data_IF_039026902158
#
_entry.id   IF_039026902158
#
_cell.length_a   1.000
_cell.length_b   1.000
_cell.length_c   1.000
_cell.angle_alpha   90.00
_cell.angle_beta   90.00
_cell.angle_gamma   90.00
#
_symmetry.space_group_name_H-M   'P 1'
#
loop_
_entity.id
_entity.type
_entity.pdbx_description
1 polymer ?
#
# COMPACT_ATOMS: atom_id res chain seq x y z
N UNK A 1 12.80 42.54 11.29
CA UNK A 1 11.39 41.39 11.28
C UNK A 1 10.70 40.95 10.21
N UNK A 2 10.77 39.82 10.61
CA UNK A 2 10.05 38.55 9.47
C UNK A 2 8.47 38.17 9.98
N UNK A 3 7.77 38.72 9.14
CA UNK A 3 5.82 38.59 9.38
C UNK A 3 5.78 36.69 9.69
N UNK A 4 5.87 36.23 10.78
CA UNK A 4 5.53 34.90 11.16
C UNK A 4 3.41 35.02 10.09
N UNK A 5 3.72 34.33 8.66
CA UNK A 5 2.55 34.21 8.20
C UNK A 5 2.36 32.88 8.78
N UNK A 6 0.70 32.94 8.73
CA UNK A 6 -0.29 31.76 9.31
C UNK A 6 0.02 31.10 8.77
N UNK A 7 0.45 29.60 9.15
CA UNK A 7 0.71 28.28 8.75
C UNK A 7 -0.36 28.16 7.39
N UNK A 8 0.68 27.94 6.47
CA UNK A 8 -0.12 27.14 5.10
C UNK A 8 -0.55 25.89 5.46
N UNK A 9 -1.46 25.34 5.70
CA UNK A 9 -2.38 24.37 6.13
C UNK A 9 -1.43 23.01 5.15
N UNK A 10 -0.52 22.05 5.74
CA UNK A 10 -0.02 20.83 4.47
C UNK A 10 -1.64 20.26 4.23
N UNK A 11 -0.84 19.10 3.05
CA UNK A 11 -1.84 18.27 2.58
C UNK A 11 -2.50 17.18 3.74
N UNK A 12 -0.98 16.67 4.09
CA UNK A 12 -1.57 15.67 5.68
C UNK A 12 -2.99 16.67 6.55
N UNK A 13 -2.51 18.12 7.14
CA UNK A 13 -3.40 18.83 7.70
C UNK A 13 -4.79 18.04 7.50
N UNK A 14 -5.19 18.52 6.15
CA UNK A 14 -6.39 18.41 5.29
C UNK A 14 -6.85 17.27 5.62
N UNK A 15 -6.08 16.02 4.91
CA UNK A 15 -6.56 14.67 5.17
C UNK A 15 -6.75 14.20 6.64
N UNK A 16 -6.14 14.90 8.01
CA UNK A 16 -6.35 14.66 9.03
C UNK A 16 -7.79 15.40 9.69
N UNK A 17 -8.13 16.59 9.22
CA UNK A 17 -9.38 17.58 9.19
C UNK A 17 -10.47 16.58 8.76
N UNK A 18 -10.26 15.91 7.49
CA UNK A 18 -11.75 14.72 7.21
C UNK A 18 -12.14 13.98 7.54
N UNK A 19 -10.90 13.17 8.41
CA UNK A 19 -11.13 12.03 8.84
C UNK A 19 -11.29 12.21 10.66
N UNK A 20 -11.44 13.47 10.94
CA UNK A 20 -11.53 13.67 12.27
C UNK A 20 -13.28 13.90 12.68
N UNK A 21 -14.00 13.46 11.77
CA UNK A 21 -15.30 13.43 11.87
C UNK A 21 -15.22 11.80 12.10
N UNK A 22 -14.73 10.80 12.20
CA UNK A 22 -14.85 9.32 11.86
C UNK A 22 -14.16 9.47 13.44
N UNK A 23 -12.85 9.70 14.02
CA UNK A 23 -12.41 9.16 14.76
C UNK A 23 -11.93 10.80 15.68
N UNK A 24 -12.08 10.66 16.91
CA UNK A 24 -11.92 11.91 17.73
C UNK A 24 -10.35 12.01 18.39
N UNK A 25 -9.29 11.23 18.54
CA UNK A 25 -8.57 10.76 19.39
C UNK A 25 -7.08 11.15 18.20
N UNK A 26 -7.34 11.01 17.02
CA UNK A 26 -6.18 11.03 16.23
C UNK A 26 -5.65 12.53 15.88
N UNK A 27 -4.28 13.12 15.84
CA UNK A 27 -3.63 14.15 15.63
C UNK A 27 -2.97 13.90 14.11
N UNK A 28 -2.64 15.19 13.51
CA UNK A 28 -1.87 14.98 12.32
C UNK A 28 -0.59 14.34 12.43
N UNK A 29 -0.05 14.63 13.48
CA UNK A 29 0.94 13.63 13.23
C UNK A 29 1.16 12.43 13.59
N UNK A 30 -0.03 11.76 13.89
CA UNK A 30 -0.30 10.85 14.75
C UNK A 30 -0.61 9.54 13.36
N UNK A 31 -1.50 10.52 12.58
CA UNK A 31 -2.28 10.17 11.32
C UNK A 31 -0.89 9.83 10.30
N UNK A 32 0.13 10.92 10.37
CA UNK A 32 1.13 10.91 9.11
C UNK A 32 2.02 9.75 9.78
N UNK A 33 2.70 9.56 11.08
CA UNK A 33 3.36 8.68 11.51
C UNK A 33 2.87 6.76 11.09
N UNK A 34 1.34 6.84 11.19
CA UNK A 34 0.50 5.74 11.45
C UNK A 34 0.52 5.88 9.83
N UNK A 35 0.69 6.56 8.67
CA UNK A 35 1.10 6.42 7.46
C UNK A 35 2.34 5.87 7.02
N UNK A 36 3.39 6.50 7.35
CA UNK A 36 4.84 6.13 7.17
C UNK A 36 4.59 4.37 7.29
N UNK A 37 4.22 4.34 8.35
CA UNK A 37 4.71 2.79 9.22
C UNK A 37 4.33 1.92 8.00
N UNK A 38 2.54 2.18 7.85
CA UNK A 38 2.34 1.65 6.67
C UNK A 38 3.13 1.59 5.33
N UNK A 39 3.08 2.17 4.67
CA UNK A 39 4.55 2.71 3.50
C UNK A 39 5.37 2.05 3.77
N UNK A 40 5.84 1.91 4.82
CA UNK A 40 7.61 1.40 5.08
C UNK A 40 7.63 -0.03 5.46
N UNK A 41 6.15 -0.47 5.87
CA UNK A 41 6.08 -1.99 6.69
C UNK A 41 5.25 -2.53 4.62
N UNK A 42 4.67 -1.92 4.13
CA UNK A 42 4.01 -2.68 2.65
C UNK A 42 5.45 -2.58 1.71
N UNK A 43 6.73 -1.83 2.12
CA UNK A 43 7.40 -1.86 1.09
C UNK A 43 8.37 -3.28 1.56
N UNK A 44 8.27 -3.35 2.58
CA UNK A 44 9.28 -4.52 3.50
C UNK A 44 8.90 -5.66 3.06
N UNK A 45 7.61 -5.92 2.90
CA UNK A 45 6.83 -7.21 2.38
C UNK A 45 7.34 -7.60 1.46
N UNK A 46 7.97 -6.66 0.35
CA UNK A 46 8.07 -7.10 -1.04
C UNK A 46 9.51 -7.02 -0.92
N UNK A 47 11.00 -6.63 0.58
CA UNK A 47 11.90 -6.23 -0.02
C UNK A 47 12.12 -5.84 -0.94
N UNK A 48 11.37 -4.62 -0.62
CA UNK A 48 11.31 -3.12 -1.37
C UNK A 48 11.80 -1.97 -0.46
N UNK A 49 12.38 -0.68 -1.14
CA UNK A 49 11.78 0.45 -0.16
C UNK A 49 13.41 0.67 0.42
N UNK A 50 13.53 1.65 1.36
CA UNK A 50 14.55 2.18 2.20
C UNK A 50 14.67 2.02 3.37
N UNK A 51 15.58 2.44 4.68
CA UNK A 51 15.34 1.89 5.84
C UNK A 51 14.42 3.43 6.48
N UNK A 52 13.49 2.84 7.57
CA UNK A 52 12.50 3.53 8.11
C UNK A 52 12.60 5.05 8.52
N UNK A 53 13.67 5.81 8.85
CA UNK A 53 14.08 7.11 9.04
C UNK A 53 14.04 7.59 7.56
N UNK A 54 14.87 6.89 6.65
CA UNK A 54 14.59 7.23 5.05
C UNK A 54 13.08 7.53 4.61
N UNK A 55 12.70 6.29 5.03
CA UNK A 55 10.86 6.68 4.28
C UNK A 55 10.10 7.58 4.79
N UNK A 56 10.95 7.60 6.30
CA UNK A 56 9.86 8.69 7.16
C UNK A 56 10.28 10.17 6.12
N UNK A 57 11.70 10.06 6.21
CA UNK A 57 11.82 11.76 5.76
C UNK A 57 11.17 12.28 4.17
N UNK A 58 11.27 11.30 3.77
CA UNK A 58 10.53 11.22 2.34
C UNK A 58 9.45 11.29 1.95
N UNK A 59 8.27 10.57 3.07
CA UNK A 59 7.33 10.60 2.74
C UNK A 59 6.65 12.24 3.85
N UNK A 60 7.36 12.44 4.78
CA UNK A 60 7.18 13.93 5.28
C UNK A 60 7.44 14.72 3.76
N UNK A 61 8.57 14.45 3.58
CA UNK A 61 8.67 15.78 2.83
C UNK A 61 7.53 15.68 1.70
N UNK A 62 6.82 14.43 0.91
CA UNK A 62 5.78 14.53 0.01
C UNK A 62 4.39 14.93 0.91
N UNK A 63 4.37 14.71 1.96
CA UNK A 63 2.69 14.92 2.47
C UNK A 63 3.24 16.52 2.87
N UNK A 64 3.86 17.27 3.25
CA UNK A 64 4.03 18.78 3.13
C UNK A 64 4.06 19.45 2.05
N UNK A 65 4.72 18.85 0.78
CA UNK A 65 4.86 19.72 -0.27
C UNK A 65 4.52 18.22 -1.27
N UNK A 66 3.30 18.36 -1.50
CA UNK A 66 2.58 17.23 -2.78
C UNK A 66 3.06 17.37 -3.87
N UNK A 67 3.70 16.54 -4.30
CA UNK A 67 3.98 16.74 -5.78
C UNK A 67 2.77 17.29 -7.10
N UNK A 68 3.08 18.18 -7.90
CA UNK A 68 2.25 18.72 -8.77
C UNK A 68 1.44 17.32 -9.78
N UNK A 69 0.41 17.07 -10.06
CA UNK A 69 0.17 16.04 -10.51
C UNK A 69 0.62 15.76 -12.24
N UNK A 70 0.70 17.41 -12.37
CA UNK A 70 1.63 17.62 -13.84
C UNK A 70 2.59 17.68 -13.87
N UNK A 71 3.39 17.42 -13.05
CA UNK A 71 5.04 17.12 -13.48
C UNK A 71 4.99 15.64 -13.24
N UNK A 72 6.05 15.05 -14.23
CA UNK A 72 7.08 13.44 -14.14
C UNK A 72 7.53 13.58 -12.95
N UNK A 73 7.19 12.08 -12.33
CA UNK A 73 8.21 12.07 -11.01
C UNK A 73 9.51 12.40 -11.32
N UNK A 74 10.50 11.60 -12.59
CA UNK A 74 11.47 11.89 -12.74
C UNK A 74 11.75 13.26 -12.83
N UNK A 75 11.30 14.12 -12.48
CA UNK A 75 11.97 15.74 -12.70
C UNK A 75 11.61 16.43 -11.52
N UNK A 76 10.97 15.68 -10.27
CA UNK A 76 11.01 16.14 -8.81
C UNK A 76 12.19 16.17 -8.09
N UNK A 77 12.58 17.35 -7.73
CA UNK A 77 13.82 17.44 -6.81
C UNK A 77 14.51 16.27 -5.69
N UNK A 78 12.46 15.96 -4.97
CA UNK A 78 12.27 15.11 -3.89
C UNK A 78 13.35 13.85 -4.38
N UNK A 79 13.12 13.33 -6.25
CA UNK A 79 13.81 11.73 -6.59
C UNK A 79 15.30 12.01 -6.56
N UNK A 80 15.93 12.99 -6.00
CA UNK A 80 17.69 13.24 -6.11
C UNK A 80 17.83 12.25 -4.36
N UNK A 81 18.70 11.37 -4.24
CA UNK A 81 19.06 10.77 -2.99
C UNK A 81 20.00 11.72 -2.31
N UNK A 82 20.01 12.01 -1.35
CA UNK A 82 20.96 12.63 -0.90
C UNK A 82 22.24 12.35 -0.39
N UNK A 83 23.43 12.77 -0.37
CA UNK A 83 24.36 11.70 -0.10
C UNK A 83 24.91 11.31 1.51
N UNK A 84 23.81 11.98 2.37
CA UNK A 84 24.14 11.25 3.49
C UNK A 84 22.96 9.90 3.99
N UNK A 85 22.23 10.03 2.52
CA UNK A 85 21.43 8.43 2.20
C UNK A 85 21.51 7.47 2.02
N UNK A 86 22.93 7.88 1.29
CA UNK A 86 23.38 6.77 -0.16
C UNK A 86 23.93 5.44 0.66
N UNK A 87 24.79 5.57 1.66
CA UNK A 87 25.44 4.86 2.64
C UNK A 87 24.22 3.67 3.77
N UNK A 88 23.26 4.05 3.88
CA UNK A 88 22.25 3.87 5.07
C UNK A 88 21.44 3.16 4.06
N UNK A 89 21.29 3.21 2.60
CA UNK A 89 20.61 2.81 1.49
C UNK A 89 21.65 1.48 0.73
N UNK A 90 22.44 2.05 0.73
CA UNK A 90 23.30 0.31 0.58
C UNK A 90 23.48 -0.61 1.55
N UNK A 91 23.86 0.23 2.46
CA UNK A 91 23.24 -0.72 3.84
C UNK A 91 22.49 -2.06 3.81
N UNK A 92 21.56 -1.16 3.86
CA UNK A 92 19.89 -2.02 3.67
C UNK A 92 19.72 -3.09 2.87
N UNK A 93 20.26 -2.69 1.39
CA UNK A 93 20.29 -3.54 0.59
C UNK A 93 20.95 -4.74 0.43
N UNK A 94 22.20 -4.30 1.17
CA UNK A 94 22.62 -5.74 1.63
C UNK A 94 22.11 -6.63 2.47
N UNK A 95 21.80 -6.05 3.50
CA UNK A 95 21.16 -6.87 4.62
C UNK A 95 19.68 -7.70 3.72
N UNK A 96 18.92 -6.92 2.80
CA UNK A 96 18.10 -7.46 2.25
C UNK A 96 18.46 -8.32 1.11
N UNK A 97 19.43 -8.68 0.86
CA UNK A 97 19.71 -9.56 -0.50
C UNK A 97 19.51 -8.67 -1.87
N UNK A 98 19.35 -7.15 -1.55
CA UNK A 98 19.61 -6.54 -2.93
C UNK A 98 21.10 -6.16 -3.10
N UNK A 99 20.78 -5.69 -4.38
CA UNK A 99 22.26 -5.31 -5.10
C UNK A 99 22.27 -3.55 -4.65
N UNK A 100 23.59 -2.85 -4.61
CA UNK A 100 24.08 -1.10 -4.54
C UNK A 100 23.45 -1.34 -5.76
N UNK A 101 23.40 -1.27 -6.99
CA UNK A 101 22.60 -1.13 -8.30
C UNK A 101 21.11 -0.72 -8.05
N UNK A 102 20.78 -1.35 -7.07
CA UNK A 102 19.52 -1.11 -6.93
C UNK A 102 19.16 0.45 -6.10
N UNK A 103 19.92 0.81 -5.82
CA UNK A 103 19.80 1.99 -4.97
C UNK A 103 18.57 3.37 -5.49
N UNK A 104 18.43 3.40 -6.48
CA UNK A 104 17.82 4.49 -7.14
C UNK A 104 16.32 3.99 -7.22
N UNK A 105 16.25 2.54 -7.81
CA UNK A 105 15.28 2.02 -7.71
C UNK A 105 14.41 1.97 -5.98
N UNK A 106 14.95 1.71 -5.32
CA UNK A 106 14.53 1.57 -3.43
C UNK A 106 14.53 3.13 -3.20
N UNK A 107 15.03 3.92 -3.24
CA UNK A 107 14.61 5.09 -3.12
C UNK A 107 13.57 5.93 -3.76
N UNK A 108 13.20 5.50 -5.26
CA UNK A 108 12.03 5.53 -6.39
C UNK A 108 10.70 4.72 -5.50
N UNK A 109 10.87 3.78 -5.34
CA UNK A 109 9.28 2.91 -4.55
C UNK A 109 9.16 3.59 -3.48
N UNK A 110 9.75 4.02 -2.39
CA UNK A 110 8.96 4.85 -1.76
C UNK A 110 8.25 5.93 -2.00
N UNK A 111 9.36 7.03 -3.02
CA UNK A 111 8.55 7.96 -3.48
C UNK A 111 6.96 7.71 -4.08
N UNK A 112 7.21 7.11 -4.92
CA UNK A 112 6.17 6.55 -5.63
C UNK A 112 5.12 6.06 -5.10
N UNK A 113 4.96 5.43 -3.77
CA UNK A 113 4.70 4.68 -3.07
C UNK A 113 3.58 5.29 -2.10
N UNK A 114 4.44 6.71 -1.56
CA UNK A 114 3.60 7.72 -0.79
C UNK A 114 2.94 8.70 -1.86
N UNK A 115 3.28 8.89 -2.43
CA UNK A 115 2.44 10.00 -4.13
C UNK A 115 1.24 9.46 -4.56
N UNK A 116 1.40 7.49 -4.58
CA UNK A 116 -0.07 7.36 -4.52
C UNK A 116 -0.78 6.92 -3.90
N UNK A 117 -0.32 6.56 -2.34
CA UNK A 117 -1.17 6.88 -0.92
C UNK A 117 -1.99 8.39 -1.43
N UNK A 118 -0.89 9.53 -1.56
CA UNK A 118 -1.68 10.93 -1.65
C UNK A 118 -2.46 11.37 -2.65
N UNK A 119 -2.34 10.60 -4.10
CA UNK A 119 -3.49 10.25 -4.47
C UNK A 119 -4.51 10.01 -4.68
N UNK A 120 -4.41 8.54 -4.14
CA UNK A 120 -5.84 7.65 -3.83
C UNK A 120 -6.37 8.46 -2.68
N UNK A 121 -5.51 9.01 -1.45
CA UNK A 121 -6.56 9.78 -0.57
C UNK A 121 -7.19 11.01 -1.13
N UNK A 122 -6.97 11.63 -1.76
CA UNK A 122 -7.05 12.68 -2.58
C UNK A 122 -8.68 12.88 -3.12
N UNK A 123 -8.34 11.62 -4.23
CA UNK A 123 -9.50 11.08 -4.88
C UNK A 123 -11.17 10.29 -3.88
N UNK A 124 -10.30 9.31 -2.77
CA UNK A 124 -11.43 8.48 -2.65
C UNK A 124 -11.71 8.94 -1.09
N UNK A 125 -11.15 10.10 -0.22
CA UNK A 125 -11.22 10.91 0.70
C UNK A 125 -11.81 12.18 0.69
N UNK A 126 -10.80 12.97 0.26
CA UNK A 126 -11.22 14.30 0.11
C UNK A 126 -12.14 14.36 -1.04
N UNK A 127 -12.44 14.51 -1.90
CA UNK A 127 -12.80 14.88 -3.33
C UNK A 127 -14.26 13.57 -3.57
N UNK A 128 -13.83 12.64 -2.51
CA UNK A 128 -15.21 11.55 -3.28
C UNK A 128 -15.41 11.67 -4.56
N UNK A 129 -14.39 11.99 -5.60
CA UNK A 129 -14.53 11.98 -6.70
C UNK A 129 -14.02 10.25 -6.99
N UNK A 130 -15.32 9.88 -8.49
CA UNK A 130 -14.88 8.52 -9.36
C UNK A 130 -13.52 8.69 -9.39
N UNK A 131 -12.68 7.78 -9.19
CA UNK A 131 -10.93 7.20 -9.51
C UNK A 131 -11.67 7.38 -11.06
N UNK A 132 -10.78 7.60 -12.13
CA UNK A 132 -10.49 7.26 -13.69
C UNK A 132 -9.36 6.11 -13.98
N UNK A 133 -9.77 5.01 -15.07
CA UNK A 133 -9.31 3.98 -15.15
C UNK A 133 -7.85 4.80 -16.04
N UNK A 134 -7.50 5.97 -16.19
CA UNK A 134 -6.51 6.92 -16.76
C UNK A 134 -5.27 7.76 -15.69
N UNK A 135 -5.70 7.73 -14.41
CA UNK A 135 -4.94 8.05 -13.21
C UNK A 135 -4.11 7.01 -12.59
N UNK A 136 -2.82 7.43 -13.89
CA UNK A 136 -1.73 6.19 -13.56
C UNK A 136 -0.54 6.82 -13.02
N UNK A 137 -0.57 7.59 -12.03
CA UNK A 137 0.85 7.78 -11.42
C UNK A 137 1.20 7.41 -10.37
N UNK A 138 1.04 6.07 -10.53
CA UNK A 138 2.03 5.07 -9.77
C UNK A 138 2.93 4.20 -10.54
N UNK A 139 4.06 4.22 -9.73
CA UNK A 139 5.59 3.62 -9.90
C UNK A 139 5.92 3.43 -11.12
N UNK A 140 6.97 4.82 -11.62
CA UNK A 140 8.43 4.68 -12.68
C UNK A 140 9.04 3.45 -12.63
N UNK A 141 9.27 2.61 -12.78
CA UNK A 141 10.29 1.65 -13.57
C UNK A 141 10.40 1.43 -14.94
N UNK A 142 11.31 1.96 -15.31
CA UNK A 142 11.62 2.71 -16.80
C UNK A 142 12.38 1.39 -17.72
N UNK A 143 11.94 -0.10 -17.33
CA UNK A 143 11.99 -0.76 -18.62
C UNK A 143 10.95 -1.46 -18.31
N UNK A 144 9.82 -1.11 -17.98
CA UNK A 144 8.67 -1.85 -17.97
C UNK A 144 7.39 -1.10 -18.46
N UNK A 145 7.54 0.53 -17.95
CA UNK A 145 6.46 1.63 -18.02
C UNK A 145 5.45 1.87 -16.63
N UNK A 146 6.33 2.96 -16.56
CA UNK A 146 5.50 3.46 -15.29
C UNK A 146 3.99 4.02 -15.53
N UNK A 147 3.30 3.32 -14.38
CA UNK A 147 2.18 3.98 -14.77
C UNK A 147 1.66 3.54 -15.97
N UNK A 148 1.76 2.35 -16.61
CA UNK A 148 1.15 2.02 -17.62
C UNK A 148 0.73 0.24 -17.04
N UNK A 149 -0.36 -0.19 -17.64
CA UNK A 149 -0.87 -1.50 -17.63
C UNK A 149 0.45 -2.03 -18.53
N UNK A 150 0.61 -3.34 -18.28
CA UNK A 150 1.76 -4.30 -18.41
C UNK A 150 0.92 -4.81 -19.81
N UNK A 151 2.34 -4.89 -20.63
CA UNK A 151 1.86 -5.39 -21.96
C UNK A 151 2.33 -6.97 -22.23
N UNK A 152 2.88 -7.08 -21.66
CA UNK A 152 3.23 -8.83 -20.98
C UNK A 152 2.92 -9.83 -20.35
N UNK A 153 3.30 -10.84 -20.24
CA UNK A 153 2.51 -11.67 -19.04
C UNK A 153 3.29 -11.98 -17.90
N UNK A 154 2.68 -12.26 -16.66
CA UNK A 154 3.65 -12.20 -15.58
C UNK A 154 2.62 -13.24 -14.36
N UNK A 155 3.57 -13.90 -14.21
CA UNK A 155 3.54 -15.20 -12.83
C UNK A 155 3.83 -14.32 -11.50
N UNK A 156 3.20 -14.85 -10.63
CA UNK A 156 3.37 -15.17 -9.29
C UNK A 156 3.94 -15.97 -8.78
N UNK A 157 4.98 -16.59 -8.34
CA UNK A 157 5.96 -17.84 -7.29
C UNK A 157 5.39 -17.73 -6.17
N UNK A 158 4.84 -18.66 -5.55
CA UNK A 158 4.37 -18.97 -3.89
C UNK A 158 5.06 -20.17 -3.46
N UNK A 159 6.27 -19.55 -2.21
CA UNK A 159 6.84 -20.69 -1.67
C UNK A 159 5.26 -21.58 -1.25
N UNK A 160 5.53 -23.08 -1.47
CA UNK A 160 4.78 -23.92 -0.67
C UNK A 160 5.30 -24.07 0.50
N UNK A 161 4.44 -24.57 1.76
CA UNK A 161 4.59 -24.88 3.17
C UNK A 161 5.55 -25.94 3.05
N UNK A 162 6.39 -26.22 3.99
CA UNK A 162 7.13 -27.65 4.26
C UNK A 162 7.43 -27.99 2.97
N UNK A 163 8.68 -27.69 2.37
CA UNK A 163 9.83 -28.39 1.78
C UNK A 163 9.27 -28.84 0.33
N UNK A 164 8.08 -28.22 -0.34
CA UNK A 164 7.51 -27.94 -1.86
C UNK A 164 8.23 -27.49 -2.72
N UNK A 165 8.15 -28.08 -4.34
CA UNK A 165 8.58 -27.20 -4.99
C UNK A 165 7.65 -25.14 -4.87
N UNK A 166 8.15 -24.05 -5.55
CA UNK A 166 7.65 -23.00 -5.80
C UNK A 166 6.88 -23.15 -6.21
N UNK A 167 5.47 -22.94 -6.47
CA UNK A 167 3.99 -23.27 -7.71
C UNK A 167 3.87 -21.81 -7.99
N UNK A 168 4.40 -21.51 -9.51
CA UNK A 168 4.49 -20.63 -10.09
C UNK A 168 2.36 -19.98 -11.09
N UNK A 169 1.99 -19.44 -10.87
CA UNK A 169 0.85 -19.57 -11.26
C UNK A 169 0.88 -17.80 -12.39
N UNK A 170 0.68 -18.30 -13.36
CA UNK A 170 0.24 -17.40 -14.25
C UNK A 170 -1.23 -16.35 -13.62
N UNK A 171 -0.68 -14.96 -13.82
CA UNK A 171 -1.49 -14.15 -13.79
C UNK A 171 -2.69 -13.69 -14.90
N UNK A 172 -4.05 -12.66 -14.67
CA UNK A 172 -4.33 -12.91 -15.86
C UNK A 172 -3.37 -12.34 -16.83
N UNK A 173 -4.19 -12.62 -18.05
CA UNK A 173 -3.41 -12.22 -19.45
C UNK A 173 -3.83 -10.52 -19.29
N UNK A 174 -2.44 -10.23 -20.16
CA UNK A 174 -2.08 -8.93 -19.97
C UNK A 174 -3.21 -8.60 -20.89
N UNK A 175 -3.42 -8.93 -22.27
CA UNK A 175 -4.59 -8.45 -22.79
C UNK A 175 -6.21 -7.79 -22.10
N UNK A 176 -6.23 -8.80 -21.10
CA UNK A 176 -7.75 -8.58 -20.59
C UNK A 176 -7.21 -7.53 -19.38
N UNK A 177 -6.12 -7.19 -18.89
CA UNK A 177 -5.68 -5.98 -17.81
C UNK A 177 -6.79 -4.93 -18.08
N UNK A 178 -6.72 -4.20 -19.16
CA UNK A 178 -7.35 -3.12 -19.30
C UNK A 178 -9.22 -3.00 -19.50
N UNK A 179 -9.01 -3.95 -19.47
CA UNK A 179 -10.98 -4.33 -18.73
C UNK A 179 -11.22 -4.66 -17.91
N UNK A 180 -10.35 -5.31 -17.04
CA UNK A 180 -11.23 -5.78 -15.73
C UNK A 180 -10.79 -4.46 -14.74
N UNK A 181 -9.42 -3.49 -15.28
CA UNK A 181 -8.83 -2.48 -14.36
C UNK A 181 -10.36 -1.44 -14.23
N UNK A 182 -11.04 -1.35 -15.71
CA UNK A 182 -12.21 -0.50 -15.92
C UNK A 182 -13.49 -1.06 -14.60
N UNK A 183 -13.93 -2.18 -15.22
CA UNK A 183 -14.65 -2.87 -13.85
C UNK A 183 -14.02 -2.99 -12.55
N UNK A 184 -12.98 -2.62 -12.48
CA UNK A 184 -12.46 -2.71 -11.31
C UNK A 184 -13.16 -1.61 -10.27
N UNK A 185 -12.44 -0.32 -11.27
CA UNK A 185 -12.85 1.07 -11.06
C UNK A 185 -14.20 1.58 -11.09
N UNK A 186 -14.73 0.94 -11.75
CA UNK A 186 -16.38 1.62 -11.69
C UNK A 186 -16.87 0.70 -10.76
N UNK A 187 -16.75 -0.64 -10.02
CA UNK A 187 -17.75 -0.92 -8.98
C UNK A 187 -16.65 -0.22 -7.85
N UNK A 188 -15.63 0.04 -7.94
CA UNK A 188 -14.76 0.95 -6.48
C UNK A 188 -15.39 2.40 -6.05
N UNK A 189 -16.07 2.91 -7.79
CA UNK A 189 -16.36 4.23 -7.71
C UNK A 189 -17.89 4.26 -6.71
N UNK A 190 -18.39 3.28 -7.58
CA UNK A 190 -20.20 2.67 -7.41
C UNK A 190 -20.05 2.58 -5.88
N UNK A 191 -19.14 1.76 -5.16
CA UNK A 191 -19.42 0.95 -3.78
C UNK A 191 -19.09 1.98 -2.76
N UNK A 192 -18.06 3.07 -3.04
CA UNK A 192 -17.27 4.40 -2.38
C UNK A 192 -18.64 5.49 -2.64
N UNK A 193 -19.80 5.31 -3.12
CA UNK A 193 -20.76 6.56 -3.52
C UNK A 193 -21.76 6.15 -2.06
N UNK A 194 -21.13 6.94 -1.20
CA UNK A 194 -22.00 7.30 0.17
C UNK A 194 -20.73 7.09 1.81
N UNK A 195 -21.70 7.32 2.81
CA UNK A 195 -20.95 7.36 4.27
C UNK A 195 -20.88 5.61 4.58
N UNK A 196 -21.03 4.67 4.23
CA UNK A 196 -21.17 3.19 4.14
C UNK A 196 -20.80 2.33 3.00
N UNK A 197 -19.49 1.79 3.88
CA UNK A 197 -18.91 0.20 3.36
C UNK A 197 -20.39 -0.23 3.11
N UNK A 198 -20.24 -0.69 1.80
CA UNK A 198 -21.37 -2.55 1.38
C UNK A 198 -20.82 -3.41 1.90
N UNK A 199 -21.15 -4.38 2.85
CA UNK A 199 -20.84 -5.45 3.66
C UNK A 199 -20.02 -5.14 4.66
N UNK A 200 -19.53 -3.89 5.11
CA UNK A 200 -18.89 -3.19 5.99
C UNK A 200 -17.14 -3.17 5.68
N UNK A 201 -16.93 -1.93 6.02
CA UNK A 201 -15.23 -1.60 6.09
C UNK A 201 -14.37 -2.77 5.68
N UNK A 202 -14.03 -3.43 6.82
CA UNK A 202 -13.39 -4.65 6.81
C UNK A 202 -13.68 -5.54 5.37
N UNK A 203 -14.65 -5.70 5.10
CA UNK A 203 -14.73 -6.86 3.77
C UNK A 203 -14.87 -5.67 2.63
N UNK A 204 -15.35 -4.74 2.64
CA UNK A 204 -15.13 -3.91 1.46
C UNK A 204 -13.24 -3.81 0.75
N UNK A 205 -12.49 -3.66 1.96
CA UNK A 205 -10.87 -3.64 1.73
C UNK A 205 -10.55 -4.70 1.62
N UNK A 206 -10.80 -5.82 2.20
CA UNK A 206 -10.26 -7.07 1.51
C UNK A 206 -11.08 -7.34 0.35
N UNK A 207 -11.85 -7.18 -0.09
CA UNK A 207 -12.57 -7.29 -1.41
C UNK A 207 -11.81 -6.39 -3.12
N UNK A 208 -11.92 -4.97 -2.51
CA UNK A 208 -11.17 -4.63 -3.62
C UNK A 208 -9.52 -5.00 -3.55
N UNK A 209 -8.97 -5.10 -2.28
CA UNK A 209 -7.22 -5.84 -2.62
C UNK A 209 -7.05 -6.98 -3.09
N UNK A 210 -7.79 -7.61 -3.11
CA UNK A 210 -7.43 -9.64 -3.69
C UNK A 210 -8.47 -9.00 -5.13
N UNK A 211 -8.97 -8.49 -5.95
CA UNK A 211 -9.49 -8.18 -6.71
C UNK A 211 -8.68 -7.39 -7.77
N UNK A 212 -8.07 -6.20 -6.81
CA UNK A 212 -6.60 -6.01 -7.19
C UNK A 212 -5.41 -7.07 -7.75
N UNK A 213 -5.20 -7.43 -7.04
CA UNK A 213 -3.81 -8.21 -6.33
C UNK A 213 -4.22 -9.26 -7.67
N UNK A 214 -5.46 -9.72 -8.05
CA UNK A 214 -5.34 -10.61 -9.17
C UNK A 214 -5.84 -10.24 -10.83
N UNK A 215 -6.05 -8.75 -10.90
CA UNK A 215 -6.14 -8.31 -12.16
C UNK A 215 -4.54 -8.28 -12.53
N UNK A 216 -3.31 -7.82 -11.50
CA UNK A 216 -2.28 -7.36 -11.51
C UNK A 216 -2.11 -6.46 -12.47
N UNK A 217 -2.52 -5.62 -12.56
CA UNK A 217 -1.89 -4.48 -13.89
C UNK A 217 -1.08 -4.06 -14.20
N UNK A 218 0.31 -3.83 -12.81
CA UNK A 218 1.37 -3.80 -13.63
C UNK A 218 2.46 -4.49 -13.48
N UNK A 219 3.82 -4.31 -13.61
CA UNK A 219 4.86 -5.55 -14.01
C UNK A 219 5.44 -5.64 -12.68
N UNK A 220 5.21 -4.35 -11.77
CA UNK A 220 5.59 -4.70 -10.08
C UNK A 220 4.84 -3.94 -9.87
N UNK A 221 4.94 -3.88 -8.45
CA UNK A 221 4.26 -2.85 -7.41
C UNK A 221 2.55 -3.38 -7.06
N UNK A 222 2.26 -4.62 -7.52
CA UNK A 222 0.88 -4.81 -7.60
C UNK A 222 0.09 -4.75 -6.06
N UNK A 223 1.25 -5.81 -4.98
CA UNK A 223 1.11 -6.10 -3.77
C UNK A 223 1.09 -5.03 -3.00
N UNK A 224 2.22 -3.59 -3.57
CA UNK A 224 1.93 -2.23 -2.66
C UNK A 224 0.93 -1.42 -2.75
N UNK A 225 0.61 -0.85 -4.13
CA UNK A 225 -0.54 -0.83 -4.58
C UNK A 225 -2.52 -1.21 -4.16
N UNK A 226 -2.20 -2.62 -3.80
CA UNK A 226 -3.46 -3.70 -3.63
C UNK A 226 -3.30 -3.00 -1.81
N UNK A 227 -2.63 -2.99 -1.29
CA UNK A 227 -2.58 -2.49 0.29
C UNK A 227 -2.90 -1.07 0.02
N UNK A 228 -2.23 -0.16 -0.24
CA UNK A 228 -2.78 1.12 -0.55
C UNK A 228 -4.17 1.30 -0.67
N UNK A 229 -4.75 0.15 -1.77
CA UNK A 229 -6.46 0.43 -1.81
C UNK A 229 -7.15 -0.44 -0.69
N UNK A 230 -6.36 -1.00 -0.23
CA UNK A 230 -7.04 -1.60 1.12
C UNK A 230 -6.84 -0.40 2.53
N UNK A 231 -5.38 -0.08 2.40
CA UNK A 231 -5.71 1.00 3.35
C UNK A 231 -6.30 2.05 3.90
N UNK A 232 -6.61 2.79 2.18
CA UNK A 232 -6.98 3.96 2.20
C UNK A 232 -8.54 3.86 1.98
N UNK A 233 -9.15 2.63 2.09
CA UNK A 233 -10.65 2.43 2.11
C UNK A 233 -10.94 2.01 3.78
N UNK A 234 -10.32 1.74 4.03
CA UNK A 234 -10.19 1.39 5.93
C UNK A 234 -10.04 2.89 6.11
N UNK A 235 -9.17 4.03 6.34
CA UNK A 235 -9.21 5.40 6.59
C UNK A 235 -10.90 6.11 5.95
N UNK A 236 -11.19 5.85 5.04
CA UNK A 236 -12.35 6.31 4.70
C UNK A 236 -13.28 6.00 5.37
N UNK A 237 -13.60 5.00 5.75
CA UNK A 237 -14.64 4.24 6.54
C UNK A 237 -14.40 3.86 7.98
N UNK A 238 -13.35 4.00 8.82
CA UNK A 238 -13.04 3.65 10.12
C UNK A 238 -12.59 4.98 10.59
N UNK A 239 -11.91 6.03 9.95
CA UNK A 239 -10.95 7.20 10.30
C UNK A 239 -10.02 6.22 11.01
N UNK A 240 -9.59 5.14 11.22
CA UNK A 240 -8.61 4.50 12.28
C UNK A 240 -7.17 4.75 12.06
N UNK A 241 -6.20 3.62 12.47
CA UNK A 241 -4.50 3.64 12.43
C UNK A 241 -4.56 2.36 10.84
N UNK A 242 -3.84 2.60 9.55
CA UNK A 242 -3.49 1.72 8.90
C UNK A 242 -2.90 0.33 9.32
N UNK A 243 -3.44 -0.65 9.30
CA UNK A 243 -3.04 -1.81 9.64
C UNK A 243 -1.29 -2.16 9.46
N UNK A 244 -0.47 -2.20 8.42
CA UNK A 244 0.75 -2.30 8.27
C UNK A 244 1.81 -1.75 8.69
N UNK A 245 1.44 -1.35 9.65
CA UNK A 245 2.15 -0.19 10.62
C UNK A 245 2.56 -0.24 12.24
N UNK A 246 3.33 -1.27 13.03
CA UNK A 246 3.21 -1.55 14.05
C UNK A 246 4.65 -0.87 14.53
N UNK A 247 4.68 0.07 15.43
CA UNK A 247 5.74 0.79 15.71
C UNK A 247 6.91 0.02 16.72
N UNK A 248 8.09 0.19 16.24
CA UNK A 248 9.19 -0.58 17.43
C UNK A 248 8.80 -0.56 18.78
N UNK A 249 8.08 0.64 19.49
CA UNK A 249 8.03 1.43 20.67
C UNK A 249 6.93 0.42 21.97
N UNK A 250 6.66 -0.47 21.78
CA UNK A 250 5.55 -0.96 22.79
C UNK A 250 5.69 -2.79 23.09
N UNK A 251 6.75 -2.86 23.89
CA UNK A 251 6.97 -4.71 24.23
C UNK A 251 8.06 -4.11 25.34
N UNK A 252 7.79 -4.50 26.68
CA UNK A 252 7.69 -4.47 28.09
C UNK A 252 9.04 -5.95 27.99
N UNK A 253 10.35 -5.20 28.73
CA UNK A 253 11.38 -6.31 29.00
C UNK A 253 11.30 -7.79 29.05
N UNK A 254 11.76 -8.58 28.01
CA UNK A 254 12.05 -10.03 28.69
C UNK A 254 13.14 -10.66 27.33
N UNK A 255 13.86 -11.74 28.13
CA UNK A 255 15.32 -11.78 27.92
C UNK A 255 15.00 -12.54 26.02
N UNK A 256 15.01 -11.41 25.06
CA UNK A 256 15.62 -12.12 23.66
C UNK A 256 16.31 -10.82 23.28
N UNK A 257 17.02 -10.49 22.77
CA UNK A 257 17.48 -9.15 21.90
C UNK A 257 16.67 -8.81 21.05
N UNK A 258 16.43 -7.33 21.16
CA UNK A 258 15.20 -6.49 21.12
C UNK A 258 14.57 -6.77 19.21
N UNK A 259 15.48 -6.88 18.64
CA UNK A 259 15.73 -7.20 16.98
C UNK A 259 15.17 -7.59 16.92
N UNK A 260 15.66 -9.27 17.59
CA UNK A 260 14.90 -10.45 16.39
C UNK A 260 13.46 -11.04 17.12
N UNK A 261 13.22 -10.24 18.39
CA UNK A 261 11.64 -10.76 18.65
C UNK A 261 10.63 -10.14 17.99
N UNK A 262 10.69 -8.66 17.71
CA UNK A 262 9.84 -7.98 16.69
C UNK A 262 10.52 -8.52 15.32
N UNK A 263 11.27 -8.40 14.82
CA UNK A 263 11.39 -8.99 13.41
C UNK A 263 10.65 -10.73 13.50
N UNK A 264 10.55 -11.52 14.42
CA UNK A 264 9.45 -12.89 14.25
C UNK A 264 8.29 -12.38 14.49
N UNK A 265 7.24 -11.55 15.28
CA UNK A 265 6.23 -11.14 15.19
C UNK A 265 5.45 -10.74 13.84
N UNK A 266 6.34 -9.73 13.59
CA UNK A 266 5.82 -8.83 12.13
C UNK A 266 6.50 -10.27 10.86
N UNK A 267 7.40 -10.56 11.19
CA UNK A 267 7.41 -11.84 10.21
C UNK A 267 6.35 -12.88 10.07
N UNK A 268 5.71 -13.07 11.19
CA UNK A 268 4.51 -13.65 11.32
C UNK A 268 3.05 -13.05 11.08
N UNK A 269 3.09 -12.52 11.56
CA UNK A 269 1.20 -11.29 10.59
C UNK A 269 1.72 -11.19 9.13
N UNK A 270 2.66 -10.74 8.40
CA UNK A 270 3.13 -11.04 7.13
C UNK A 270 2.99 -11.86 6.53
N UNK A 271 3.71 -13.07 7.21
CA UNK A 271 3.62 -14.92 6.52
C UNK A 271 2.11 -15.25 6.76
N UNK A 272 1.22 -15.02 7.88
CA UNK A 272 -0.17 -15.45 7.72
C UNK A 272 -1.44 -14.44 6.29
N UNK A 273 -0.82 -13.31 6.70
CA UNK A 273 -1.41 -11.91 5.14
C UNK A 273 -0.96 -13.02 4.32
N UNK A 274 0.51 -13.16 3.79
CA UNK A 274 0.78 -13.58 2.66
C UNK A 274 0.03 -14.74 1.76
N UNK A 275 -0.28 -15.97 3.30
CA UNK A 275 -0.65 -17.36 3.02
C UNK A 275 -2.08 -16.92 2.94
N UNK A 276 -2.94 -16.14 3.18
CA UNK A 276 -4.54 -15.63 2.86
C UNK A 276 -4.67 -15.10 1.58
N UNK A 277 -3.53 -14.32 0.93
CA UNK A 277 -3.46 -13.48 -0.17
C UNK A 277 -3.58 -14.81 -1.46
N UNK A 278 -2.39 -15.79 -1.08
CA UNK A 278 -1.95 -16.60 -2.08
C UNK A 278 -3.78 -17.80 -1.78
N UNK A 279 -4.51 -17.82 -1.24
CA UNK A 279 -5.30 -19.18 -0.60
C UNK A 279 -7.09 -18.16 -1.49
N UNK A 280 -6.54 -17.05 -0.97
CA UNK A 280 -7.64 -16.09 -0.98
C UNK A 280 -7.94 -16.19 -3.42
N UNK A 281 -6.96 -16.11 -3.73
CA UNK A 281 -6.66 -16.08 -5.56
C UNK A 281 -6.80 -17.28 -5.99
N UNK A 282 -6.49 -18.37 -5.13
CA UNK A 282 -7.46 -19.47 -5.96
C UNK A 282 -8.79 -19.44 -5.96
N UNK A 283 -9.49 -19.56 -4.74
CA UNK A 283 -11.43 -19.09 -4.60
C UNK A 283 -11.62 -18.21 -5.65
N UNK A 284 -11.14 -17.11 -6.11
CA UNK A 284 -11.21 -15.99 -6.47
C UNK A 284 -11.19 -16.30 -8.02
N UNK A 285 -10.24 -17.80 -8.76
CA UNK A 285 -10.50 -18.56 -9.74
C UNK A 285 -11.70 -19.22 -9.52
N UNK A 286 -11.81 -20.00 -8.75
CA UNK A 286 -12.49 -21.28 -9.19
C UNK A 286 -14.28 -20.33 -8.55
N UNK A 287 -14.50 -18.87 -8.38
CA UNK A 287 -15.24 -18.54 -8.13
C UNK A 287 -15.88 -17.06 -8.83
N UNK A 288 -14.98 -17.40 -10.36
CA UNK A 288 -14.73 -16.00 -11.26
C UNK A 288 -15.84 -16.41 -12.41
N UNK A 289 -16.94 -15.91 -12.78
CA UNK A 289 -18.45 -15.87 -13.08
C UNK A 289 -19.00 -17.18 -13.27
N UNK A 290 -18.77 -18.16 -12.26
CA UNK A 290 -19.05 -19.13 -12.01
C UNK A 290 -20.39 -18.47 -10.40
N UNK A 291 -19.82 -17.46 -9.89
CA UNK A 291 -20.98 -17.18 -8.26
C UNK A 291 -21.22 -15.83 -8.58
N UNK A 292 -22.21 -15.86 -8.13
CA UNK A 292 -22.67 -14.04 -8.05
C UNK A 292 -21.82 -13.65 -7.01
N UNK A 293 -22.05 -12.52 -7.46
CA UNK A 293 -20.46 -11.24 -6.54
C UNK A 293 -21.32 -11.30 -4.91
N UNK A 294 -22.61 -11.42 -4.68
CA UNK A 294 -23.08 -11.20 -3.60
C UNK A 294 -22.99 -12.65 -2.48
N UNK A 295 -22.31 -13.63 -3.45
CA UNK A 295 -22.01 -15.18 -2.37
C UNK A 295 -20.76 -15.46 -2.63
N UNK A 296 -19.91 -14.74 -3.71
CA UNK A 296 -18.49 -14.75 -3.39
C UNK A 296 -18.04 -14.78 -1.70
N UNK A 297 -17.12 -15.54 -1.89
CA UNK A 297 -15.92 -16.20 -0.30
C UNK A 297 -14.65 -15.63 -0.19
N UNK A 298 -13.77 -15.78 -1.70
CA UNK A 298 -12.53 -15.24 -1.59
C UNK A 298 -11.67 -14.25 -0.66
N UNK A 299 -12.82 -12.85 -0.42
CA UNK A 299 -12.50 -12.09 0.66
C UNK A 299 -12.64 -12.60 1.83
N UNK A 300 -13.38 -13.72 2.34
CA UNK A 300 -13.65 -13.88 3.93
C UNK A 300 -12.78 -13.80 5.08
N UNK A 301 -11.41 -14.51 4.34
CA UNK A 301 -10.35 -14.71 5.17
C UNK A 301 -9.52 -13.54 5.56
N UNK A 302 -9.26 -12.85 4.42
CA UNK A 302 -8.76 -11.79 4.88
C UNK A 302 -9.24 -10.66 5.56
N UNK A 303 -10.53 -10.65 5.50
CA UNK A 303 -11.35 -9.41 6.22
C UNK A 303 -11.98 -10.00 7.96
N UNK A 304 -11.98 -11.72 7.89
CA UNK A 304 -11.83 -11.94 9.19
C UNK A 304 -10.14 -11.72 9.91
N UNK A 305 -9.00 -11.27 9.24
CA UNK A 305 -7.92 -11.28 9.99
C UNK A 305 -8.16 -9.68 10.03
N UNK A 306 -8.32 -8.72 9.23
CA UNK A 306 -8.34 -7.55 9.56
C UNK A 306 -9.27 -7.14 10.66
N UNK A 307 -10.48 -7.57 10.89
CA UNK A 307 -11.09 -7.71 11.67
C UNK A 307 -10.59 -8.06 13.47
N UNK A 308 -9.62 -9.13 12.96
CA UNK A 308 -9.10 -9.89 14.24
C UNK A 308 -7.68 -8.60 14.19
N UNK A 309 -7.27 -8.18 13.97
CA UNK A 309 -5.96 -7.13 13.66
C UNK A 309 -6.57 -5.88 14.61
N UNK A 310 -7.65 -5.28 13.78
CA UNK A 310 -8.31 -4.05 14.69
C UNK A 310 -9.07 -4.58 15.95
N UNK A 311 -9.71 -5.72 16.40
CA UNK A 311 -9.73 -5.29 17.31
C UNK A 311 -8.97 -5.79 18.43
N UNK A 312 -7.74 -5.48 18.20
CA UNK A 312 -6.66 -5.90 18.82
C UNK A 312 -5.47 -5.07 19.29
N UNK A 313 -5.83 -3.96 18.26
CA UNK A 313 -5.37 -2.65 18.52
C UNK A 313 -5.93 -1.71 19.41
#
# INVERSE_FOLDING_TARGET
MSTNNPAESSWISHLSDALSTLSHESTTASLESSVVDCIYGSNRIETAGTTYPITAELCHSIFHHPPDPANQVSSDPQTRIPPHHRDAIIADLALTGRKPADLDRAHKEVIQHAQAFVHLANHIILRNQPCTSGDHSAEENDEIGAGKYRTHEVAVKYDLKAGGKPKTTLCMRAKAVPRYMREFVDMLNKDCVGQRAVGGPYQLAARYHHQFVFIHPFGDGNGRMGRLVLNVLLLKYLGEKPLWGEKEEELEEGTWREDERMHAMEKRAQKEYIDMVSRASRVFHEEDMEVEPEHQTWHKELTSLLKRLFEKS
#
